data_IF_621576891723
#
_entry.id   IF_621576891723
#
_cell.length_a   1.000
_cell.length_b   1.000
_cell.length_c   1.000
_cell.angle_alpha   90.00
_cell.angle_beta   90.00
_cell.angle_gamma   90.00
#
_symmetry.space_group_name_H-M   'P 1'
#
loop_
_entity.id
_entity.type
_entity.pdbx_description
1 polymer ?
#
# COMPACT_ATOMS: atom_id res chain seq x y z
N UNK A 1 2.23 -4.09 -25.14
CA UNK A 1 1.68 -3.14 -24.67
C UNK A 1 -0.01 -3.19 -25.62
N UNK A 2 0.70 -1.83 -26.60
CA UNK A 2 -0.39 -1.21 -27.52
C UNK A 2 -1.68 -1.96 -27.33
N UNK A 3 -1.75 -3.02 -27.64
CA UNK A 3 -3.54 -3.88 -28.16
C UNK A 3 -4.02 -4.06 -26.85
N UNK A 4 -3.15 -4.28 -25.77
CA UNK A 4 -4.25 -4.38 -24.03
C UNK A 4 -4.10 -2.86 -23.73
N UNK A 5 -3.61 -2.24 -24.06
CA UNK A 5 -3.89 -0.70 -23.11
C UNK A 5 -5.08 0.33 -24.22
N UNK A 6 -5.24 0.11 -25.20
CA UNK A 6 -6.18 0.92 -26.35
C UNK A 6 -7.51 0.02 -26.06
N UNK A 7 -7.77 -1.20 -25.85
CA UNK A 7 -8.51 -1.95 -25.88
C UNK A 7 -9.51 -2.05 -24.05
N UNK A 8 -10.79 -2.65 -23.65
CA UNK A 8 -10.77 -2.57 -22.36
C UNK A 8 -10.56 -3.76 -21.75
N UNK A 9 -9.54 -4.62 -22.45
CA UNK A 9 -9.33 -5.93 -22.40
C UNK A 9 -8.04 -5.56 -21.38
N UNK A 10 -7.68 -4.97 -21.16
CA UNK A 10 -6.80 -4.74 -19.40
C UNK A 10 -7.20 -4.72 -17.94
N UNK A 11 -8.80 -5.03 -18.43
CA UNK A 11 -9.05 -5.09 -16.97
C UNK A 11 -9.65 -6.60 -16.56
N UNK A 12 -9.94 -7.25 -17.79
CA UNK A 12 -9.89 -8.60 -17.82
C UNK A 12 -8.52 -9.38 -17.58
N UNK A 13 -7.45 -8.51 -17.26
CA UNK A 13 -6.11 -8.84 -17.15
C UNK A 13 -5.93 -9.04 -15.74
N UNK A 14 -6.56 -7.59 -15.66
CA UNK A 14 -6.30 -7.44 -13.93
C UNK A 14 -7.16 -7.83 -12.50
N UNK A 15 -7.97 -8.34 -13.22
CA UNK A 15 -9.49 -8.73 -12.13
C UNK A 15 -8.59 -10.37 -11.49
N UNK A 16 -8.12 -11.24 -12.86
CA UNK A 16 -7.70 -12.43 -12.49
C UNK A 16 -6.67 -11.66 -11.53
N UNK A 17 -5.18 -11.68 -12.01
CA UNK A 17 -4.23 -10.98 -11.51
C UNK A 17 -4.40 -10.34 -9.67
N UNK A 18 -5.44 -9.64 -9.34
CA UNK A 18 -6.05 -9.18 -8.04
C UNK A 18 -6.44 -9.89 -7.42
N UNK A 19 -6.99 -11.77 -8.03
CA UNK A 19 -7.70 -12.35 -7.68
C UNK A 19 -6.57 -13.04 -7.14
N UNK A 20 -5.91 -13.66 -7.82
CA UNK A 20 -4.81 -14.94 -7.33
C UNK A 20 -3.90 -13.73 -6.28
N UNK A 21 -3.55 -12.42 -6.38
CA UNK A 21 -2.66 -11.82 -5.46
C UNK A 21 -3.33 -12.03 -3.67
N UNK A 22 -4.62 -11.80 -3.79
CA UNK A 22 -5.55 -11.84 -2.55
C UNK A 22 -5.24 -13.00 -2.19
N UNK A 23 -6.29 -14.40 -2.94
CA UNK A 23 -5.90 -15.66 -2.71
C UNK A 23 -4.66 -15.78 -1.70
N UNK A 24 -3.35 -15.68 -2.27
CA UNK A 24 -2.03 -16.22 -1.84
C UNK A 24 -1.83 -15.35 -1.17
N UNK A 25 -2.23 -14.46 -0.11
CA UNK A 25 -1.75 -12.86 0.50
C UNK A 25 -0.64 -13.67 1.84
N UNK A 26 -1.56 -14.90 2.57
CA UNK A 26 -1.50 -15.36 3.68
C UNK A 26 -0.53 -16.67 3.54
N UNK A 27 -0.03 -17.09 2.07
CA UNK A 27 0.51 -18.14 1.74
C UNK A 27 2.02 -17.71 1.84
N UNK A 28 3.40 -17.82 2.17
CA UNK A 28 4.22 -18.10 2.58
C UNK A 28 5.17 -18.00 1.34
N UNK A 29 4.83 -19.46 0.71
CA UNK A 29 4.92 -20.28 -0.38
C UNK A 29 4.75 -19.45 -2.17
N UNK A 30 4.06 -18.60 -1.85
CA UNK A 30 2.88 -17.60 -2.93
C UNK A 30 3.75 -16.44 -2.99
N UNK A 31 4.64 -16.03 -2.03
CA UNK A 31 5.01 -14.25 -2.22
C UNK A 31 5.89 -14.07 -3.19
N UNK A 32 6.42 -14.82 -4.31
CA UNK A 32 6.52 -14.75 -5.67
C UNK A 32 5.84 -14.82 -6.71
N UNK A 33 4.42 -15.30 -6.60
CA UNK A 33 3.25 -15.15 -7.29
C UNK A 33 3.05 -13.54 -6.76
N UNK A 34 2.76 -12.68 -5.58
CA UNK A 34 2.14 -11.89 -5.33
C UNK A 34 2.82 -10.67 -6.14
N UNK A 35 4.54 -11.00 -5.75
CA UNK A 35 5.75 -9.85 -6.51
C UNK A 35 5.26 -9.98 -7.99
N UNK A 36 4.99 -11.10 -8.40
CA UNK A 36 4.81 -10.83 -10.07
C UNK A 36 3.37 -10.78 -10.41
N UNK A 37 2.21 -10.76 -9.60
CA UNK A 37 1.25 -9.69 -10.27
C UNK A 37 1.44 -8.48 -9.54
N UNK A 38 1.88 -8.28 -8.43
CA UNK A 38 2.25 -6.54 -8.04
C UNK A 38 3.31 -5.86 -9.38
N UNK A 39 4.04 -6.25 -9.70
CA UNK A 39 5.28 -6.02 -10.62
C UNK A 39 4.37 -5.68 -12.16
N UNK A 40 3.33 -6.79 -12.61
CA UNK A 40 3.05 -6.50 -13.78
C UNK A 40 1.67 -5.31 -14.05
N UNK A 41 1.18 -4.97 -12.21
CA UNK A 41 0.28 -4.02 -12.34
C UNK A 41 1.02 -2.69 -11.82
N UNK A 42 2.16 -2.39 -11.66
CA UNK A 42 3.29 -1.84 -10.94
C UNK A 42 3.54 -1.28 -12.68
N UNK A 43 4.01 -1.98 -13.96
CA UNK A 43 4.10 -1.65 -15.29
C UNK A 43 2.64 -1.19 -16.01
N UNK A 44 2.03 -1.83 -15.89
CA UNK A 44 0.46 -1.02 -16.14
C UNK A 44 0.34 0.35 -15.85
N UNK A 45 0.51 0.46 -14.52
CA UNK A 45 0.21 1.51 -14.01
C UNK A 45 1.13 2.87 -14.52
N UNK A 46 1.62 2.78 -15.05
CA UNK A 46 2.69 3.58 -15.72
C UNK A 46 2.16 3.88 -16.83
N UNK A 47 0.73 3.73 -17.34
CA UNK A 47 -0.05 4.27 -18.55
C UNK A 47 -0.71 5.09 -18.51
N UNK A 48 -0.87 6.07 -18.65
CA UNK A 48 -2.72 6.54 -18.68
C UNK A 48 -3.80 6.19 -18.94
N UNK A 49 -4.00 5.22 -19.67
CA UNK A 49 -5.04 4.68 -20.30
C UNK A 49 -5.26 3.50 -19.23
N UNK A 50 -4.00 2.93 -18.57
CA UNK A 50 -4.73 1.81 -17.53
C UNK A 50 -5.57 2.52 -16.32
N UNK A 51 -4.93 3.75 -15.79
CA UNK A 51 -5.35 4.59 -14.60
C UNK A 51 -6.94 4.87 -15.03
N UNK A 52 -7.36 5.90 -16.38
CA UNK A 52 -8.22 5.91 -17.21
C UNK A 52 -9.90 4.82 -17.12
N UNK A 53 -8.95 3.62 -17.15
CA UNK A 53 -10.20 2.29 -17.42
C UNK A 53 -10.37 1.93 -16.00
N UNK A 54 -9.59 2.10 -15.13
CA UNK A 54 -10.24 1.69 -13.73
C UNK A 54 -11.23 2.08 -13.00
N UNK A 55 -11.84 3.18 -13.91
CA UNK A 55 -12.87 4.31 -13.74
C UNK A 55 -14.50 3.02 -14.39
N UNK A 56 -14.57 1.94 -14.98
CA UNK A 56 -15.29 1.26 -15.43
C UNK A 56 -15.95 0.66 -14.16
N UNK A 57 -17.35 0.79 -13.60
CA UNK A 57 -18.09 0.11 -12.90
C UNK A 57 -17.40 -1.53 -13.01
N UNK A 58 -17.07 -2.02 -11.66
CA UNK A 58 -16.58 -3.16 -11.18
C UNK A 58 -17.94 -4.11 -11.10
N UNK A 59 -18.23 -5.23 -11.54
CA UNK A 59 -18.63 -6.38 -11.36
C UNK A 59 -18.28 -7.19 -11.10
N UNK A 60 -18.50 -7.88 -9.60
CA UNK A 60 -18.14 -9.01 -9.03
C UNK A 60 -18.59 -10.24 -10.01
N UNK A 61 -17.40 -10.72 -10.85
CA UNK A 61 -17.63 -12.32 -11.18
C UNK A 61 -16.66 -13.18 -11.16
N UNK A 62 -15.87 -13.03 -9.74
CA UNK A 62 -14.98 -14.15 -8.59
C UNK A 62 -15.44 -13.33 -6.83
N UNK A 63 -14.93 -14.48 -6.16
CA UNK A 63 -15.00 -14.61 -5.18
C UNK A 63 -13.71 -13.96 -4.76
N UNK A 64 -13.71 -12.65 -4.77
CA UNK A 64 -12.45 -11.59 -4.16
C UNK A 64 -12.96 -11.88 -2.67
N UNK A 65 -11.81 -11.98 -1.40
CA UNK A 65 -11.78 -11.58 -0.63
C UNK A 65 -11.47 -10.65 -0.07
N UNK A 66 -12.52 -9.49 -0.83
CA UNK A 66 -12.89 -8.28 -0.24
C UNK A 66 -14.61 -7.33 0.68
N UNK A 67 -13.87 -6.57 1.64
CA UNK A 67 -15.49 -6.27 1.64
C UNK A 67 -16.24 -5.37 0.88
N UNK A 68 -17.50 -6.33 1.30
CA UNK A 68 -18.76 -5.94 -0.42
C UNK A 68 -18.91 -3.81 -0.51
N UNK A 69 -18.67 -4.00 -1.48
CA UNK A 69 -18.96 -2.35 -2.26
C UNK A 69 -19.74 -2.54 -3.88
N UNK A 70 -20.13 -1.05 -3.88
CA UNK A 70 -20.37 -0.53 -5.19
C UNK A 70 -19.66 0.66 -6.07
N UNK A 71 -18.75 -0.28 -6.85
CA UNK A 71 -17.85 1.02 -7.17
C UNK A 71 -17.30 0.93 -8.46
N UNK A 72 -15.88 1.17 -8.82
CA UNK A 72 -15.27 0.82 -10.08
C UNK A 72 -14.25 0.02 -10.18
N UNK A 73 -13.74 -0.93 -10.95
CA UNK A 73 -12.30 -1.42 -10.54
C UNK A 73 -10.80 -0.67 -9.75
N UNK A 74 -10.81 0.28 -9.82
CA UNK A 74 -10.18 1.23 -9.02
C UNK A 74 -10.67 1.34 -7.73
N UNK A 75 -11.70 1.22 -6.87
CA UNK A 75 -11.96 0.51 -5.43
C UNK A 75 -11.30 -0.88 -5.50
N UNK A 76 -11.65 -1.88 -6.09
CA UNK A 76 -11.31 -3.02 -6.46
C UNK A 76 -9.81 -3.05 -6.25
N UNK A 77 -9.21 -2.57 -6.74
CA UNK A 77 -7.29 -2.41 -6.46
C UNK A 77 -7.38 -1.94 -5.20
N UNK A 78 -7.72 -0.70 -4.72
CA UNK A 78 -7.89 -0.18 -3.35
C UNK A 78 -7.68 -1.34 -2.05
N UNK A 79 -9.08 -1.54 -2.52
CA UNK A 79 -9.52 -2.85 -1.44
C UNK A 79 -8.48 -4.18 -1.40
N UNK A 80 -8.20 -4.41 -2.42
CA UNK A 80 -6.83 -5.71 -2.35
C UNK A 80 -5.74 -4.97 -2.18
N UNK A 81 -5.13 -4.16 -2.31
CA UNK A 81 -3.86 -3.66 -1.96
C UNK A 81 -4.13 -3.18 -0.36
N UNK A 82 -5.07 -3.07 0.17
CA UNK A 82 -5.29 -2.63 1.37
C UNK A 82 -4.94 -3.75 2.33
N UNK A 83 -6.01 -5.01 1.94
CA UNK A 83 -5.63 -6.07 2.46
C UNK A 83 -3.93 -6.41 2.56
N UNK A 84 -3.45 -6.32 1.84
CA UNK A 84 -2.31 -6.91 1.14
C UNK A 84 -1.32 -6.27 2.40
N UNK A 85 -1.76 -4.90 2.30
CA UNK A 85 -0.83 -4.31 3.59
C UNK A 85 -1.18 -4.17 4.73
N UNK A 86 -2.64 -4.55 5.03
CA UNK A 86 -2.94 -4.67 6.47
C UNK A 86 -2.83 -5.97 7.36
N UNK A 87 -3.08 -6.87 6.19
CA UNK A 87 -3.50 -8.72 6.63
C UNK A 87 -2.27 -9.89 6.40
N UNK A 88 -1.54 -9.19 4.94
CA UNK A 88 -0.90 -9.68 4.36
C UNK A 88 0.47 -10.34 5.14
N UNK A 89 1.58 -11.41 4.76
CA UNK A 89 2.48 -11.69 5.36
C UNK A 89 3.48 -10.70 5.81
N UNK A 90 3.97 -10.98 6.76
CA UNK A 90 5.11 -9.72 6.84
C UNK A 90 6.17 -10.03 5.89
N UNK A 91 6.35 -11.04 4.82
CA UNK A 91 7.38 -10.91 3.63
C UNK A 91 7.00 -10.00 2.22
N UNK A 92 5.88 -9.54 2.83
CA UNK A 92 5.10 -8.92 1.65
C UNK A 92 5.42 -6.78 2.30
N UNK A 93 6.08 -6.67 3.57
CA UNK A 93 6.91 -5.33 3.86
C UNK A 93 7.30 -4.99 2.48
N UNK A 94 8.18 -5.25 1.93
CA UNK A 94 8.71 -5.14 0.43
C UNK A 94 8.03 -5.11 -0.42
N UNK A 95 6.91 -5.10 -0.44
CA UNK A 95 5.68 -4.47 -1.79
C UNK A 95 5.59 -2.97 -1.32
N UNK A 96 4.89 -2.80 -0.17
CA UNK A 96 4.68 -1.61 -0.08
C UNK A 96 4.76 -0.39 -0.55
N UNK A 97 6.09 0.00 -0.85
CA UNK A 97 6.31 0.85 -1.70
C UNK A 97 5.86 0.57 -3.30
N UNK A 98 5.72 -0.22 -3.55
CA UNK A 98 5.18 -0.89 -4.69
C UNK A 98 3.56 -0.76 -4.98
N UNK A 99 3.03 -1.20 -3.74
CA UNK A 99 1.49 -1.02 -3.70
C UNK A 99 1.09 0.29 -3.89
N UNK A 100 1.66 1.15 -2.97
CA UNK A 100 1.39 2.55 -2.91
C UNK A 100 1.71 3.56 -4.03
N UNK A 101 2.68 3.16 -4.87
CA UNK A 101 3.08 3.34 -5.97
C UNK A 101 2.71 3.49 -6.98
N UNK A 102 1.85 2.37 -7.14
CA UNK A 102 0.82 2.02 -8.29
C UNK A 102 -0.31 2.80 -8.12
N UNK A 103 -0.78 3.07 -6.40
CA UNK A 103 -1.94 3.58 -6.22
C UNK A 103 -2.12 5.19 -6.67
N UNK A 104 -0.53 5.80 -6.43
CA UNK A 104 0.22 7.02 -6.76
C UNK A 104 -0.26 7.17 -8.39
N UNK A 105 0.38 6.51 -8.99
CA UNK A 105 0.61 6.72 -10.52
C UNK A 105 -1.09 6.86 -10.99
N UNK A 106 -1.82 5.85 -10.03
CA UNK A 106 -3.31 5.59 -10.87
C UNK A 106 -4.28 7.01 -9.99
N UNK A 107 -4.09 7.65 -9.20
CA UNK A 107 -4.58 8.19 -8.05
C UNK A 107 -5.35 10.10 -9.12
N UNK A 108 -4.49 10.47 -9.67
CA UNK A 108 -5.08 11.73 -10.56
C UNK A 108 -5.76 11.47 -11.48
N UNK A 109 -6.17 10.30 -11.96
CA UNK A 109 -7.41 9.55 -12.88
C UNK A 109 -8.38 9.30 -12.22
N UNK A 110 -8.44 8.65 -10.71
CA UNK A 110 -9.71 8.35 -10.28
C UNK A 110 -10.87 9.39 -9.73
N UNK A 111 -11.86 8.76 -11.18
CA UNK A 111 -13.32 10.04 -11.47
C UNK A 111 -14.04 9.96 -10.02
N UNK A 112 -13.92 8.69 -9.43
CA UNK A 112 -14.81 8.52 -8.36
C UNK A 112 -14.50 6.92 -7.77
N UNK A 113 -14.38 7.45 -6.40
CA UNK A 113 -14.12 6.04 -5.09
C UNK A 113 -15.07 6.05 -4.22
N UNK A 114 -15.92 4.89 -3.92
CA UNK A 114 -16.47 4.43 -2.94
C UNK A 114 -16.30 4.74 -2.33
N UNK A 115 -17.47 4.88 -1.11
CA UNK A 115 -16.87 5.17 0.47
C UNK A 115 -16.06 4.14 1.29
N UNK A 116 -16.27 3.02 1.15
CA UNK A 116 -15.67 1.71 1.36
C UNK A 116 -13.87 2.26 1.19
N UNK A 117 -13.75 2.21 -0.22
CA UNK A 117 -12.27 2.43 -1.08
C UNK A 117 -11.40 3.67 -0.18
N UNK A 118 -12.40 5.02 -0.04
CA UNK A 118 -11.93 6.27 0.37
C UNK A 118 -11.90 5.73 2.06
N UNK A 119 -12.57 5.20 2.62
CA UNK A 119 -12.20 4.70 4.08
C UNK A 119 -10.87 3.83 4.30
N UNK A 120 -10.76 2.89 3.25
CA UNK A 120 -9.62 2.04 3.30
C UNK A 120 -8.43 3.09 3.01
N UNK A 121 -8.24 3.86 1.95
CA UNK A 121 -7.23 4.90 2.05
C UNK A 121 -6.43 6.21 3.17
N UNK A 122 -8.12 6.43 4.06
CA UNK A 122 -7.79 7.01 5.39
C UNK A 122 -7.13 5.99 6.42
N UNK A 123 -7.70 5.11 6.71
CA UNK A 123 -6.99 4.10 7.55
C UNK A 123 -5.86 3.51 7.05
N UNK A 124 -5.21 3.68 5.68
CA UNK A 124 -3.73 3.20 5.77
C UNK A 124 -2.94 4.77 6.20
N UNK A 125 -3.23 5.91 6.25
CA UNK A 125 -3.24 6.84 6.39
C UNK A 125 -3.20 7.34 7.95
N UNK A 126 -3.90 7.19 8.85
CA UNK A 126 -4.55 6.57 10.04
C UNK A 126 -3.19 5.72 11.08
N UNK A 127 -3.09 4.42 10.28
CA UNK A 127 -1.87 3.30 10.82
C UNK A 127 -0.64 3.97 10.59
N UNK A 128 -0.41 4.72 9.62
CA UNK A 128 0.95 4.92 8.88
C UNK A 128 1.58 6.77 9.64
N UNK A 129 0.90 7.08 9.81
CA UNK A 129 0.70 7.93 10.49
C UNK A 129 1.18 8.16 12.12
N UNK A 130 1.10 7.11 12.65
CA UNK A 130 1.02 7.09 13.93
C UNK A 130 2.73 7.01 14.50
N UNK A 131 2.84 7.78 15.39
CA UNK A 131 4.45 8.29 15.37
C UNK A 131 5.32 7.04 16.19
N UNK A 132 4.95 6.23 16.68
CA UNK A 132 5.48 5.18 16.88
C UNK A 132 5.85 4.28 15.68
N UNK A 133 5.37 4.26 14.56
CA UNK A 133 5.19 3.59 13.50
C UNK A 133 6.25 4.51 12.43
N UNK A 134 5.98 5.77 12.57
CA UNK A 134 7.23 6.58 11.47
C UNK A 134 8.46 6.39 12.50
N UNK A 135 8.65 6.05 13.54
CA UNK A 135 10.16 6.73 14.58
C UNK A 135 10.57 5.03 14.21
N UNK A 136 9.95 3.75 13.90
CA UNK A 136 10.39 2.63 13.98
C UNK A 136 11.57 2.33 13.06
N UNK A 137 11.43 2.94 11.82
CA UNK A 137 12.42 2.48 10.28
C UNK A 137 12.50 3.64 9.80
N UNK A 138 13.73 3.75 8.98
CA UNK A 138 14.48 4.89 8.25
C UNK A 138 13.29 5.54 6.74
N UNK A 139 12.77 4.40 7.00
CA UNK A 139 12.15 4.12 5.71
C UNK A 139 10.05 4.18 5.39
N UNK A 140 9.70 4.70 6.87
CA UNK A 140 8.61 4.62 7.29
C UNK A 140 7.60 5.71 6.76
N UNK A 141 8.35 6.73 6.99
CA UNK A 141 8.32 8.21 6.58
C UNK A 141 7.51 8.10 5.37
N UNK A 142 8.42 7.37 4.50
CA UNK A 142 8.28 7.49 2.67
C UNK A 142 6.57 6.57 2.37
N UNK A 143 6.18 6.05 2.89
CA UNK A 143 4.66 5.44 2.69
C UNK A 143 3.70 6.38 3.01
N UNK A 144 4.03 7.96 4.17
CA UNK A 144 2.99 8.29 4.26
C UNK A 144 3.39 9.49 3.37
N UNK A 145 4.43 9.37 2.49
CA UNK A 145 4.78 10.68 1.64
C UNK A 145 3.76 10.07 0.04
N UNK A 146 4.00 9.05 -0.35
CA UNK A 146 3.21 8.39 -0.90
C UNK A 146 1.46 8.67 -0.76
N UNK A 147 0.88 8.12 0.24
CA UNK A 147 -0.39 8.54 0.69
C UNK A 147 -0.83 9.58 0.84
N UNK A 148 -0.09 10.62 1.39
CA UNK A 148 -0.42 12.37 0.80
C UNK A 148 -0.78 12.49 -0.58
N UNK A 149 0.29 12.15 -1.53
CA UNK A 149 0.68 12.15 -2.62
C UNK A 149 -0.98 11.86 -3.14
N UNK A 150 -1.29 10.64 -3.09
CA UNK A 150 -2.76 9.83 -3.49
C UNK A 150 -3.89 10.91 -3.23
N UNK A 151 -3.53 11.63 -2.10
CA UNK A 151 -4.78 12.38 -1.84
C UNK A 151 -4.59 14.29 -2.80
N UNK A 152 -3.34 14.40 -2.17
CA UNK A 152 -3.63 15.51 -2.79
C UNK A 152 -3.68 15.31 -4.68
N UNK A 153 -3.24 14.46 -5.43
CA UNK A 153 -3.80 13.91 -6.69
C UNK A 153 -5.30 13.76 -7.14
N UNK A 154 -6.32 13.04 -6.04
CA UNK A 154 -7.07 13.21 -6.16
C UNK A 154 -8.16 14.24 -5.72
N UNK A 155 -7.83 15.04 -5.34
CA UNK A 155 -8.14 16.71 -4.65
C UNK A 155 -7.97 17.39 -5.56
N UNK A 156 -6.96 17.54 -6.41
CA UNK A 156 -6.42 18.41 -7.75
C UNK A 156 -6.79 17.86 -8.52
N UNK A 157 -7.18 16.91 -9.05
CA UNK A 157 -7.67 16.66 -10.47
C UNK A 157 -8.73 15.91 -10.60
N UNK A 158 -9.08 15.57 -9.45
CA UNK A 158 -11.04 14.97 -9.68
C UNK A 158 -11.29 14.82 -8.56
N UNK A 159 -11.40 16.24 -7.74
CA UNK A 159 -12.40 16.75 -6.44
C UNK A 159 -13.61 16.62 -6.80
N UNK A 160 -14.50 16.82 -7.64
CA UNK A 160 -15.69 16.77 -8.41
C UNK A 160 -16.57 15.84 -8.27
N UNK A 161 -16.28 14.52 -8.37
CA UNK A 161 -16.45 13.42 -8.26
C UNK A 161 -16.30 12.00 -7.12
N UNK A 162 -15.49 13.20 -6.28
CA UNK A 162 -14.53 12.08 -5.10
C UNK A 162 -15.20 12.73 -3.70
N UNK A 163 -16.54 13.14 -3.53
CA UNK A 163 -17.45 13.54 -2.29
C UNK A 163 -17.46 12.57 -1.30
N UNK A 164 -17.42 11.53 -1.64
CA UNK A 164 -16.80 10.59 -0.35
C UNK A 164 -15.66 10.63 0.08
N UNK A 165 -14.29 10.73 -0.78
CA UNK A 165 -13.13 10.88 -0.17
C UNK A 165 -13.04 11.99 0.95
N UNK A 166 -13.84 13.55 -0.05
CA UNK A 166 -13.87 14.77 1.16
C UNK A 166 -14.28 14.21 2.22
N UNK A 167 -15.50 13.78 2.40
CA UNK A 167 -16.19 13.65 3.58
C UNK A 167 -15.42 12.35 4.48
N UNK A 168 -14.56 11.96 4.06
CA UNK A 168 -13.84 10.45 5.28
C UNK A 168 -13.17 11.70 5.29
N UNK A 169 -12.21 12.48 4.70
CA UNK A 169 -10.74 13.23 5.07
C UNK A 169 -11.43 14.62 6.42
N UNK A 170 -12.80 14.85 6.41
CA UNK A 170 -13.02 15.63 7.20
C UNK A 170 -14.14 15.22 7.95
N UNK A 171 -14.38 14.10 8.43
CA UNK A 171 -14.44 12.82 9.35
C UNK A 171 -13.08 12.94 10.12
N UNK A 172 -12.11 12.55 9.53
CA UNK A 172 -10.69 12.40 10.07
C UNK A 172 -9.90 13.17 10.02
N UNK A 173 -10.34 14.29 10.48
CA UNK A 173 -9.51 15.87 10.14
C UNK A 173 -8.41 15.51 11.32
N UNK A 174 -8.32 15.00 12.57
CA UNK A 174 -6.97 14.65 13.39
C UNK A 174 -6.24 14.34 12.72
N UNK A 175 -6.58 12.78 12.29
CA UNK A 175 -5.17 12.28 11.82
C UNK A 175 -4.31 13.43 10.80
N UNK A 176 -4.70 13.96 10.03
CA UNK A 176 -4.01 15.16 9.84
C UNK A 176 -3.76 16.34 10.22
N UNK A 177 -4.18 17.01 11.71
CA UNK A 177 -4.33 18.23 12.37
C UNK A 177 -2.83 17.32 13.26
N UNK A 178 -2.72 16.10 13.63
CA UNK A 178 -1.74 15.17 14.05
C UNK A 178 -0.12 15.08 13.99
N UNK A 179 -0.94 14.67 12.27
CA UNK A 179 0.50 14.60 11.46
C UNK A 179 1.32 15.93 11.41
N UNK A 180 0.85 16.98 11.12
CA UNK A 180 1.00 18.47 10.99
C UNK A 180 1.84 18.70 12.49
N UNK A 181 1.21 18.58 13.28
CA UNK A 181 1.64 18.67 14.90
C UNK A 181 2.76 17.60 15.48
N UNK A 182 3.23 16.76 14.49
CA UNK A 182 3.91 15.73 15.47
C UNK A 182 5.31 16.38 15.90
N UNK A 183 5.46 16.09 17.15
CA UNK A 183 6.66 16.34 17.58
C UNK A 183 7.98 16.09 17.01
N UNK A 184 9.31 16.53 16.84
CA UNK A 184 10.65 16.00 16.93
C UNK A 184 11.45 15.76 18.37
N UNK A 185 10.94 16.24 19.24
CA UNK A 185 11.84 16.14 20.66
C UNK A 185 12.27 14.62 20.48
N UNK A 186 13.49 14.97 21.21
CA UNK A 186 14.34 13.20 21.39
C UNK A 186 13.51 12.69 22.64
N UNK A 187 12.88 13.29 23.79
CA UNK A 187 11.84 12.63 24.69
C UNK A 187 10.56 12.03 24.11
N UNK A 188 10.23 13.04 23.36
CA UNK A 188 8.82 12.42 22.33
C UNK A 188 9.09 11.01 21.56
N UNK A 189 10.33 11.27 20.95
CA UNK A 189 10.45 9.93 19.92
C UNK A 189 10.38 8.90 20.94
N UNK A 190 11.79 8.68 21.46
CA UNK A 190 11.96 7.64 23.15
C UNK A 190 10.56 7.17 23.70
N UNK A 191 10.07 8.44 24.32
CA UNK A 191 8.68 7.97 24.69
C UNK A 191 8.03 7.18 23.74
N UNK A 192 7.46 7.24 22.54
CA UNK A 192 6.46 6.92 21.77
C UNK A 192 7.41 5.36 21.27
N UNK A 193 8.51 5.04 21.27
CA UNK A 193 9.39 3.97 21.13
C UNK A 193 9.16 2.47 22.27
N UNK A 194 9.08 3.31 23.25
CA UNK A 194 9.09 2.43 24.09
C UNK A 194 7.85 1.83 24.79
N UNK A 195 6.74 3.07 24.75
CA UNK A 195 5.53 2.51 24.60
C UNK A 195 4.95 1.28 24.39
N UNK A 196 5.29 0.71 23.06
CA UNK A 196 4.88 -0.66 22.87
C UNK A 196 5.59 -2.14 23.15
N UNK A 197 6.68 -1.84 24.36
CA UNK A 197 7.43 -2.64 24.37
C UNK A 197 7.01 -3.40 25.75
N UNK A 198 6.11 -2.34 26.82
CA UNK A 198 5.25 -3.13 27.60
C UNK A 198 4.21 -3.53 27.22
N UNK A 199 3.27 -3.40 26.34
CA UNK A 199 1.99 -4.31 25.55
C UNK A 199 2.06 -5.77 24.91
N UNK A 200 3.43 -6.14 25.34
CA UNK A 200 3.99 -7.94 24.99
C UNK A 200 3.42 -8.34 25.90
N UNK A 201 3.20 -7.73 27.31
CA UNK A 201 2.97 -8.89 28.24
C UNK A 201 1.58 -9.17 28.94
N UNK A 202 0.89 -7.83 28.96
CA UNK A 202 -0.72 -7.97 28.85
C UNK A 202 -1.70 -8.90 28.53
N UNK A 203 -1.25 -9.51 27.03
CA UNK A 203 -1.91 -9.93 25.68
C UNK A 203 -1.96 -11.47 26.19
N UNK A 204 -1.11 -11.91 26.56
CA UNK A 204 -0.82 -13.43 27.40
C UNK A 204 -1.45 -13.95 28.15
N UNK A 205 -2.50 -13.41 28.63
CA UNK A 205 -3.56 -13.56 30.04
C UNK A 205 -4.67 -14.06 29.59
N UNK A 206 -5.25 -13.52 28.91
CA UNK A 206 -6.56 -13.63 28.13
C UNK A 206 -7.63 -14.58 27.24
N UNK A 207 -6.58 -15.83 27.28
CA UNK A 207 -6.84 -16.65 26.23
C UNK A 207 -6.16 -18.18 26.73
N UNK A 208 -6.92 -18.62 27.95
CA UNK A 208 -6.54 -19.57 28.28
C UNK A 208 -7.48 -20.09 29.35
N UNK A 209 -8.84 -20.61 29.13
CA UNK A 209 -10.10 -21.50 30.08
C UNK A 209 -10.40 -22.20 28.96
N UNK A 210 -9.97 -23.50 29.48
CA UNK A 210 -10.51 -25.17 29.14
C UNK A 210 -9.80 -25.73 28.09
N UNK A 211 -8.85 -26.39 29.24
CA UNK A 211 -8.87 -28.00 29.82
C UNK A 211 -9.18 -29.00 28.62
N UNK A 212 -7.97 -29.72 27.88
CA UNK A 212 -7.59 -30.90 28.38
C UNK A 212 -6.44 -31.40 27.97
N UNK A 213 -5.66 -32.04 29.29
CA UNK A 213 -4.81 -32.60 29.44
C UNK A 213 -3.58 -33.57 28.36
N UNK A 214 -2.15 -32.98 27.86
CA UNK A 214 -1.44 -33.91 27.41
C UNK A 214 0.15 -33.41 28.24
N UNK A 215 1.02 -34.68 28.97
CA UNK A 215 2.43 -33.77 29.53
C UNK A 215 3.69 -34.06 27.89
N UNK A 216 4.22 -33.18 28.13
CA UNK A 216 5.00 -32.72 27.20
C UNK A 216 6.07 -33.90 27.00
N UNK A 217 6.24 -34.42 25.83
CA UNK A 217 7.55 -35.23 25.34
C UNK A 217 8.70 -34.24 24.82
N UNK A 218 10.10 -34.56 25.34
CA UNK A 218 11.19 -33.68 25.18
C UNK A 218 11.24 -33.84 23.96
N UNK A 219 11.81 -32.42 22.65
CA UNK A 219 12.04 -32.48 21.71
C UNK A 219 13.52 -32.43 21.54
N UNK A 220 14.37 -33.96 20.87
CA UNK A 220 15.45 -33.41 20.53
C UNK A 220 15.75 -32.49 19.31
N UNK A 221 17.01 -31.62 19.53
CA UNK A 221 17.27 -30.59 18.58
C UNK A 221 17.88 -31.21 17.49
N UNK A 222 17.07 -31.14 16.23
CA UNK A 222 17.35 -31.30 15.19
C UNK A 222 17.71 -30.07 14.53
N UNK A 223 18.49 -29.12 14.22
CA UNK A 223 19.19 -28.15 13.20
C UNK A 223 19.12 -29.59 12.09
N UNK A 224 18.05 -28.63 11.22
CA UNK A 224 18.75 -28.64 9.60
C UNK A 224 17.25 -28.56 8.67
N UNK A 225 17.04 -27.38 8.80
CA UNK A 225 16.11 -27.31 8.14
C UNK A 225 16.52 -26.06 6.67
N UNK A 226 16.95 -26.83 5.72
CA UNK A 226 17.25 -26.30 4.52
C UNK A 226 15.88 -25.24 3.90
N UNK A 227 15.31 -23.89 4.33
CA UNK A 227 14.70 -22.99 3.67
C UNK A 227 15.19 -23.20 2.29
N UNK A 228 14.24 -23.06 1.22
CA UNK A 228 14.72 -22.43 0.42
C UNK A 228 14.10 -21.06 0.07
N UNK A 229 15.19 -20.13 0.38
CA UNK A 229 15.03 -18.63 0.38
C UNK A 229 14.71 -18.22 -0.98
N UNK A 230 13.82 -17.66 -1.03
CA UNK A 230 13.41 -16.57 -2.57
C UNK A 230 14.88 -15.80 -2.39
N UNK A 231 15.57 -15.37 -3.67
CA UNK A 231 16.46 -14.31 -3.83
C UNK A 231 16.07 -13.07 -3.33
N UNK A 232 16.75 -12.09 -3.09
CA UNK A 232 16.28 -10.54 -2.28
C UNK A 232 15.58 -10.14 -3.18
N UNK A 233 14.09 -10.14 -3.25
CA UNK A 233 13.61 -8.89 -4.02
C UNK A 233 14.00 -7.74 -3.97
N UNK A 234 14.48 -7.02 -5.76
CA UNK A 234 14.75 -5.53 -5.23
C UNK A 234 13.68 -4.93 -4.79
N UNK A 235 14.12 -3.74 -4.31
CA UNK A 235 13.52 -2.45 -4.30
C UNK A 235 12.61 -1.74 -4.60
N UNK A 236 11.80 -0.99 -4.51
CA UNK A 236 11.37 -0.12 -5.71
C UNK A 236 11.77 0.81 -6.52
N UNK A 237 12.54 1.73 -5.21
CA UNK A 237 13.32 3.31 -5.69
C UNK A 237 14.66 2.12 -6.84
N UNK A 238 15.00 0.89 -6.56
CA UNK A 238 15.77 0.36 -8.16
C UNK A 238 15.07 0.08 -9.65
N UNK A 239 13.90 0.44 -9.13
CA UNK A 239 12.81 -0.39 -10.29
C UNK A 239 12.02 0.78 -11.39
N UNK A 240 12.23 2.13 -10.49
CA UNK A 240 11.39 3.40 -10.84
C UNK A 240 12.09 4.36 -11.28
N UNK A 241 11.69 5.11 -12.34
CA UNK A 241 12.32 6.27 -12.48
C UNK A 241 12.54 7.45 -11.44
N UNK A 242 13.72 8.04 -11.51
CA UNK A 242 13.81 8.69 -10.50
C UNK A 242 13.11 9.94 -10.36
N UNK A 243 11.45 10.03 -9.43
CA UNK A 243 10.86 11.45 -9.82
C UNK A 243 11.47 12.92 -9.30
N UNK A 244 11.36 13.54 -9.01
CA UNK A 244 11.72 15.05 -8.63
C UNK A 244 11.60 15.55 -7.46
N UNK A 245 11.12 14.69 -6.73
CA UNK A 245 10.57 14.62 -5.33
C UNK A 245 11.21 13.70 -4.48
N UNK A 246 11.65 12.71 -5.20
CA UNK A 246 12.14 11.55 -3.96
C UNK A 246 13.83 11.89 -3.13
N UNK A 247 12.93 12.12 -2.00
CA UNK A 247 13.92 12.48 -0.72
C UNK A 247 15.53 11.79 -0.96
N UNK A 248 16.45 12.07 -0.88
CA UNK A 248 17.87 11.29 -0.65
C UNK A 248 17.38 10.59 0.16
N UNK A 249 17.66 9.05 -0.61
CA UNK A 249 18.11 7.56 0.45
C UNK A 249 19.38 7.85 0.45
N UNK A 250 19.91 8.21 1.66
CA UNK A 250 21.08 7.82 2.28
C UNK A 250 21.31 6.13 2.08
N UNK A 251 22.52 5.81 1.81
CA UNK A 251 22.26 4.20 1.19
C UNK A 251 22.08 3.34 2.47
N UNK A 252 21.18 2.66 1.34
CA UNK A 252 20.28 1.16 2.24
C UNK A 252 20.73 -0.15 2.92
N UNK A 253 22.11 0.51 3.83
CA UNK A 253 22.12 -0.57 4.34
C UNK A 253 21.49 -0.35 6.06
N UNK A 254 20.41 -1.65 6.04
CA UNK A 254 19.65 -1.91 7.32
C UNK A 254 21.29 -1.83 8.61
N UNK A 255 21.49 -0.26 9.03
CA UNK A 255 22.54 0.02 9.81
C UNK A 255 21.76 -0.76 11.09
N UNK A 256 22.40 -1.79 10.87
CA UNK A 256 22.27 -2.41 13.06
C UNK A 256 22.15 -1.54 13.87
N UNK A 257 21.39 -1.08 14.35
CA UNK A 257 21.17 -0.46 15.81
C UNK A 257 20.90 1.26 14.80
N UNK A 258 20.38 1.44 14.31
CA UNK A 258 19.40 2.75 13.61
C UNK A 258 18.57 3.15 14.75
N UNK A 259 18.40 4.47 14.95
CA UNK A 259 17.58 5.19 16.20
C UNK A 259 16.63 6.09 15.17
N UNK A 260 15.46 6.99 15.41
CA UNK A 260 15.18 8.25 15.03
C UNK A 260 15.75 9.19 15.70
N UNK A 261 16.72 10.00 15.38
CA UNK A 261 16.83 11.58 15.75
C UNK A 261 15.87 12.42 15.66
N UNK A 262 16.27 13.81 16.16
CA UNK A 262 15.58 14.82 15.82
C UNK A 262 15.62 15.42 14.26
N UNK A 263 16.91 15.32 14.49
CA UNK A 263 17.31 15.59 13.33
C UNK A 263 16.92 15.16 11.69
N UNK A 264 16.42 13.68 11.90
CA UNK A 264 16.04 12.91 10.98
C UNK A 264 14.62 13.40 10.85
N UNK A 265 13.70 13.07 12.36
CA UNK A 265 12.58 13.79 11.79
C UNK A 265 12.19 15.19 10.97
N UNK A 266 13.24 16.09 11.49
CA UNK A 266 13.17 17.08 11.02
C UNK A 266 13.58 17.23 9.25
N UNK A 267 14.39 16.73 8.59
CA UNK A 267 14.77 16.55 7.43
C UNK A 267 13.39 15.89 6.64
N UNK A 268 12.40 15.26 7.09
CA UNK A 268 11.27 15.03 6.33
C UNK A 268 9.93 15.61 6.75
N UNK A 269 9.78 15.62 7.93
CA UNK A 269 8.65 16.35 8.01
C UNK A 269 8.07 17.75 7.87
N UNK A 270 9.39 18.72 7.81
CA UNK A 270 8.99 19.81 7.22
C UNK A 270 8.24 19.84 5.42
N UNK A 271 8.74 18.58 4.97
CA UNK A 271 8.59 18.36 3.23
C UNK A 271 7.43 17.45 3.10
N UNK A 272 6.47 17.20 4.39
CA UNK A 272 5.57 16.34 3.97
C UNK A 272 4.32 17.05 3.10
N UNK A 273 3.68 16.22 2.17
CA UNK A 273 3.05 17.49 1.16
C UNK A 273 1.53 17.97 1.71
N UNK A 274 1.44 18.21 2.83
CA UNK A 274 0.07 18.71 3.70
C UNK A 274 -0.96 19.66 3.28
N UNK A 275 0.01 20.85 2.80
CA UNK A 275 -0.93 21.98 2.48
C UNK A 275 -2.22 21.53 1.35
N UNK A 276 -2.18 20.85 0.78
CA UNK A 276 -3.80 20.64 0.03
C UNK A 276 -4.70 20.10 0.83
N UNK A 277 -4.39 19.59 1.66
CA UNK A 277 -5.59 18.54 2.67
C UNK A 277 -5.84 19.46 3.78
N UNK A 278 -4.73 20.30 4.28
CA UNK A 278 -4.86 21.00 5.58
C UNK A 278 -5.85 22.28 4.51
N UNK A 279 -5.61 22.98 3.39
CA UNK A 279 -6.58 23.73 3.15
C UNK A 279 -8.30 23.15 2.63
N UNK A 280 -8.12 21.98 1.84
CA UNK A 280 -9.15 21.59 1.82
C UNK A 280 -10.04 21.66 3.44
N UNK A 281 -8.98 21.31 4.13
CA UNK A 281 -10.61 21.05 5.81
C UNK A 281 -10.24 22.29 5.77
N UNK A 282 -9.59 23.39 6.42
CA UNK A 282 -9.64 25.03 6.62
C UNK A 282 -11.04 25.37 5.68
N UNK A 283 -11.13 25.03 4.96
CA UNK A 283 -12.53 25.97 3.75
C UNK A 283 -13.60 25.06 4.40
N UNK A 284 -13.82 23.91 4.20
CA UNK A 284 -14.69 22.92 4.26
C UNK A 284 -15.00 22.46 5.53
N UNK A 285 -14.42 22.07 6.68
CA UNK A 285 -14.86 21.98 7.67
C UNK A 285 -15.58 23.09 8.24
N UNK A 286 -15.67 24.20 8.40
CA UNK A 286 -16.42 25.24 8.91
C UNK A 286 -17.93 25.11 8.32
N UNK A 287 -17.69 25.13 6.75
CA UNK A 287 -19.01 25.21 6.12
C UNK A 287 -19.58 23.80 6.45
N UNK A 288 -19.15 22.84 6.44
CA UNK A 288 -19.69 21.37 6.72
C UNK A 288 -20.38 21.83 8.43
N UNK A 289 -19.52 22.42 8.88
CA UNK A 289 -20.25 22.37 10.56
C UNK A 289 -21.59 23.19 10.95
N UNK A 290 -21.10 24.55 9.82
CA UNK A 290 -22.13 25.49 9.79
C UNK A 290 -23.89 25.12 9.31
N UNK A 291 -23.54 24.45 7.99
CA UNK A 291 -25.06 23.51 7.81
C UNK A 291 -25.60 22.78 8.44
N UNK A 292 -24.56 21.73 9.25
CA UNK A 292 -24.78 20.73 10.41
C UNK A 292 -25.84 21.93 11.34
N UNK A 293 -25.38 22.60 12.35
CA UNK A 293 -26.39 23.11 12.88
C UNK A 293 -27.39 24.41 12.21
N UNK A 294 -27.24 25.12 11.29
CA UNK A 294 -28.00 25.66 11.03
C UNK A 294 -29.30 24.79 10.29
N UNK A 295 -29.13 23.68 9.78
CA UNK A 295 -30.11 22.90 9.36
C UNK A 295 -30.70 21.58 10.05
N UNK A 296 -30.24 21.58 11.18
CA UNK A 296 -29.82 20.20 11.84
C UNK A 296 -29.88 19.19 11.65
N UNK A 297 -28.73 19.09 10.20
CA UNK A 297 -28.50 18.02 9.33
C UNK A 297 -27.47 16.69 10.01
N UNK A 298 -28.27 15.36 9.97
CA UNK A 298 -27.16 14.66 10.94
C UNK A 298 -26.95 13.52 9.78
N UNK A 299 -27.49 13.65 9.04
CA UNK A 299 -27.46 12.81 7.80
C UNK A 299 -26.51 12.78 6.46
N UNK A 300 -25.19 11.22 6.87
CA UNK A 300 -24.39 11.17 5.88
C UNK A 300 -24.65 11.71 4.41
N UNK A 301 -25.83 11.07 4.06
CA UNK A 301 -26.75 11.45 2.66
C UNK A 301 -26.63 12.65 2.29
N UNK A 302 -26.87 14.33 3.11
CA UNK A 302 -27.05 15.61 2.88
C UNK A 302 -26.15 16.20 2.87
N UNK A 303 -24.93 15.60 3.76
CA UNK A 303 -23.68 16.06 3.76
C UNK A 303 -22.91 15.89 2.05
N UNK A 304 -22.66 14.56 1.47
CA UNK A 304 -22.29 14.19 0.77
C UNK A 304 -23.09 14.88 -0.71
N UNK A 305 -24.35 15.16 -0.41
CA UNK A 305 -24.72 15.86 -1.45
C UNK A 305 -24.34 17.61 -1.33
N UNK A 306 -24.34 18.18 -0.27
CA UNK A 306 -23.80 19.29 0.20
C UNK A 306 -21.99 19.49 -0.68
N UNK A 307 -21.30 18.58 -0.65
CA UNK A 307 -20.17 18.13 -1.11
C UNK A 307 -19.88 18.24 -2.65
N UNK A 308 -20.87 17.29 -3.11
CA UNK A 308 -21.02 17.58 -4.53
C UNK A 308 -21.73 18.66 -5.48
N UNK A 309 -21.96 19.46 -5.20
CA UNK A 309 -22.43 20.63 -5.13
C UNK A 309 -21.33 22.00 -5.06
N UNK A 310 -20.53 21.72 -4.19
CA UNK A 310 -18.95 22.47 -3.80
C UNK A 310 -18.19 22.67 -4.63
N UNK A 311 -17.49 23.68 -4.99
CA UNK A 311 -16.16 23.83 -5.54
C UNK A 311 -14.97 24.32 -4.92
N UNK A 312 -13.59 24.02 -5.18
CA UNK A 312 -12.41 24.39 -4.79
C UNK A 312 -11.68 24.70 -5.44
N UNK A 313 -12.29 25.41 -6.88
CA UNK A 313 -11.47 25.94 -7.44
C UNK A 313 -11.32 27.49 -7.03
N UNK A 314 -9.58 28.02 -7.24
CA UNK A 314 -9.75 29.19 -6.77
C UNK A 314 -8.90 28.99 -5.40
N UNK A 315 -9.38 27.74 -4.13
CA UNK A 315 -9.14 27.96 -2.89
C UNK A 315 -7.63 26.95 -2.79
N UNK A 316 -7.79 26.11 -3.66
CA UNK A 316 -6.48 25.30 -3.40
C UNK A 316 -5.47 25.65 -4.11
N UNK A 317 -4.18 25.24 -3.19
CA UNK A 317 -2.60 25.28 -4.05
C UNK A 317 -2.62 25.70 -5.69
N UNK A 318 -1.72 26.02 -6.49
CA UNK A 318 -1.29 25.21 -7.80
C UNK A 318 -1.34 24.01 -7.55
N UNK A 319 -2.24 23.03 -8.58
CA UNK A 319 -1.40 21.63 -9.09
C UNK A 319 -0.25 21.76 -9.16
N UNK A 320 0.49 20.13 -8.50
CA UNK A 320 1.58 20.28 -8.75
C UNK A 320 1.74 19.38 -9.79
N UNK A 321 2.62 19.41 -11.05
CA UNK A 321 3.02 18.29 -11.98
C UNK A 321 2.12 16.97 -11.79
N UNK A 322 1.63 15.78 -12.58
CA UNK A 322 1.26 14.86 -12.52
C UNK A 322 2.57 14.30 -12.55
N UNK A 323 3.01 13.24 -11.70
CA UNK A 323 4.75 12.59 -11.50
C UNK A 323 4.06 10.82 -12.01
N UNK A 324 4.44 10.57 -12.94
CA UNK A 324 4.00 9.21 -13.28
C UNK A 324 5.69 7.92 -12.94
N UNK A 325 5.63 7.30 -12.06
CA UNK A 325 6.32 6.48 -11.43
C UNK A 325 6.45 5.32 -12.59
N UNK A 326 7.37 5.25 -13.72
CA UNK A 326 6.82 3.60 -14.75
C UNK A 326 7.87 2.85 -14.06
N UNK A 327 7.82 1.33 -14.44
CA UNK A 327 8.42 0.54 -13.79
C UNK A 327 9.58 0.62 -15.02
N UNK A 328 10.86 0.39 -14.07
CA UNK A 328 12.41 0.47 -15.04
C UNK A 328 13.03 -1.04 -14.55
N UNK A 329 13.37 -1.73 -15.80
CA UNK A 329 13.64 -3.22 -16.07
C UNK A 329 15.35 -2.98 -15.23
N UNK A 330 15.29 -3.65 -14.10
CA UNK A 330 17.17 -3.58 -13.56
C UNK A 330 17.87 -5.02 -13.75
N UNK A 331 19.12 -5.18 -13.45
CA UNK A 331 19.64 -6.53 -13.41
C UNK A 331 18.82 -7.42 -12.34
N UNK A 332 18.34 -6.99 -11.21
CA UNK A 332 18.25 -7.51 -10.04
C UNK A 332 17.09 -8.15 -10.19
N UNK A 333 16.00 -7.23 -10.87
CA UNK A 333 14.88 -8.16 -11.32
C UNK A 333 14.29 -8.86 -12.43
N UNK A 334 15.18 -8.80 -13.36
CA UNK A 334 15.78 -9.87 -14.56
C UNK A 334 16.13 -11.17 -13.68
N UNK A 335 17.05 -11.28 -13.35
CA UNK A 335 17.81 -12.31 -12.58
C UNK A 335 16.41 -12.48 -11.67
N UNK A 336 15.76 -11.80 -10.59
CA UNK A 336 14.65 -12.45 -9.53
C UNK A 336 13.52 -13.35 -10.84
N UNK A 337 13.10 -12.50 -11.53
CA UNK A 337 12.15 -13.25 -12.60
C UNK A 337 12.32 -14.32 -13.40
N UNK A 338 13.56 -14.38 -13.62
CA UNK A 338 13.90 -15.36 -14.73
C UNK A 338 13.92 -16.63 -13.56
N UNK A 339 14.92 -16.20 -12.33
CA UNK A 339 15.03 -18.17 -11.25
C UNK A 339 13.56 -18.20 -10.90
N UNK A 340 12.73 -17.32 -10.89
CA UNK A 340 11.57 -17.41 -10.10
C UNK A 340 10.45 -18.18 -11.02
N UNK A 341 10.33 -17.58 -12.75
CA UNK A 341 9.87 -17.98 -13.58
C UNK A 341 10.47 -19.81 -13.99
N UNK A 342 11.76 -19.68 -13.86
CA UNK A 342 11.94 -21.19 -14.37
C UNK A 342 11.81 -21.79 -13.05
N UNK A 343 12.53 -21.43 -11.75
CA UNK A 343 11.26 -22.35 -10.90
C UNK A 343 10.13 -23.35 -10.91
N UNK A 344 9.16 -22.08 -11.61
CA UNK A 344 8.11 -22.83 -11.46
C UNK A 344 8.02 -23.65 -13.24
N UNK A 345 8.51 -23.40 -13.52
CA UNK A 345 8.29 -24.54 -14.65
C UNK A 345 9.00 -25.42 -14.43
N UNK A 346 10.45 -25.72 -13.78
CA UNK A 346 10.92 -26.90 -12.99
C UNK A 346 10.04 -27.47 -12.41
N UNK A 347 9.15 -27.02 -11.62
CA UNK A 347 8.68 -27.72 -10.06
C UNK A 347 7.64 -28.41 -11.14
N UNK A 348 6.60 -27.57 -11.87
CA UNK A 348 5.22 -28.22 -12.50
C UNK A 348 5.37 -29.33 -13.28
N UNK A 349 6.97 -29.15 -13.77
CA UNK A 349 6.86 -30.42 -15.28
C UNK A 349 8.17 -31.66 -14.52
N UNK A 350 7.83 -31.97 -12.94
CA UNK A 350 8.53 -33.18 -12.20
C UNK A 350 7.89 -34.26 -12.77
N UNK A 351 6.33 -34.49 -12.88
CA UNK A 351 5.95 -34.94 -13.68
C UNK A 351 4.43 -34.37 -14.38
N UNK A 352 4.45 -35.15 -15.95
CA UNK A 352 5.56 -35.84 -16.83
C UNK A 352 6.94 -34.75 -16.52
N UNK A 353 8.23 -35.81 -16.40
CA UNK A 353 9.37 -35.05 -16.45
C UNK A 353 9.99 -34.66 -17.75
N UNK A 354 9.82 -33.60 -18.09
CA UNK A 354 10.29 -33.30 -19.21
C UNK A 354 11.58 -33.04 -19.14
N UNK A 355 12.83 -32.70 -18.29
CA UNK A 355 14.05 -32.48 -18.06
C UNK A 355 14.86 -33.54 -17.63
N UNK A 356 13.99 -34.95 -17.35
CA UNK A 356 15.20 -35.96 -17.26
C UNK A 356 15.26 -36.39 -18.99
N UNK A 357 17.02 -36.88 -18.93
CA UNK A 357 17.95 -36.89 -20.01
C UNK A 357 18.16 -36.07 -20.76
N UNK A 358 17.98 -34.92 -20.21
CA UNK A 358 18.39 -33.18 -20.70
C UNK A 358 19.89 -32.89 -19.74
N UNK A 359 20.57 -32.20 -20.92
CA UNK A 359 22.36 -31.70 -20.64
C UNK A 359 21.37 -30.33 -19.35
N UNK A 360 20.43 -30.10 -19.09
CA UNK A 360 19.64 -29.05 -18.42
C UNK A 360 20.16 -28.84 -17.20
N UNK A 361 20.35 -28.14 -16.70
CA UNK A 361 21.27 -27.86 -15.20
C UNK A 361 20.31 -26.14 -15.04
N UNK A 362 19.30 -26.72 -14.27
CA UNK A 362 18.75 -24.95 -14.01
C UNK A 362 19.00 -24.77 -12.70
N UNK A 363 19.36 -25.98 -11.50
CA UNK A 363 19.65 -25.90 -10.00
C UNK A 363 20.87 -26.12 -9.77
N UNK A 364 22.13 -25.24 -9.42
CA UNK A 364 23.36 -26.19 -8.70
C UNK A 364 22.77 -26.70 -7.36
N UNK A 365 22.45 -28.15 -6.72
CA UNK A 365 22.31 -28.59 -6.02
C UNK A 365 23.72 -28.23 -4.97
N UNK A 366 23.72 -27.26 -4.23
CA UNK A 366 24.64 -27.41 -3.20
C UNK A 366 24.70 -28.95 -2.34
N UNK A 367 25.08 -29.56 -2.47
CA UNK A 367 25.49 -30.88 -1.89
C UNK A 367 26.03 -30.55 -0.09
N UNK A 368 25.46 -31.04 0.47
CA UNK A 368 26.06 -30.49 2.44
C UNK A 368 26.83 -31.40 2.14
#
# INVERSE_FOLDING_TARGET
>A
MFYLLKTSDVLEVLVPILFHVSASRNDPARVGLIHMGVFIILLLSGERNFGVRLNKPYTPRAAIDVQSFTGTHADLLILVFHKLITTGNHRLQSLFDCLLTIIVNVSPYLKSISMVAANKLIHLIEAFSTPWFLFSSPTNHLLIFFLLEVLNNIIQYQFDGNSNLVYTIIRKRQVFYQLANLSSDSAYIMKMLQGRKGRKNDVVAESKSSITDEKPVSNVENKTNIKATLAETPQVSTMTEKGMNDLPHENDGVQEGWVATTDWVESWKSKLPLQTVMRLLQVLVPQVEKICIDKGLTDESEILKFLQHGTLVGLLPVPHPILIRKYQANAGTNHWFRTYLWGVIYLRNIDPPIWYDTDVKLFEIQKA
#
